data_IF_140338114882
#
_entry.id   IF_140338114882
#
_cell.length_a   1.000
_cell.length_b   1.000
_cell.length_c   1.000
_cell.angle_alpha   90.00
_cell.angle_beta   90.00
_cell.angle_gamma   90.00
#
_symmetry.space_group_name_H-M   'P 1'
#
loop_
_entity.id
_entity.type
_entity.pdbx_description
1 polymer ?
#
# COMPACT_ATOMS: atom_id res chain seq x y z
N UNK A 1 20.96 -25.98 15.42
CA UNK A 1 22.54 -25.89 14.65
C UNK A 1 23.09 -27.01 14.96
N UNK A 2 24.05 -27.43 13.44
CA UNK A 2 24.45 -28.75 13.94
C UNK A 2 26.13 -28.75 14.32
N UNK A 3 26.46 -27.45 14.49
CA UNK A 3 27.59 -26.82 15.28
C UNK A 3 26.92 -25.56 16.09
N UNK A 4 27.38 -25.64 17.04
CA UNK A 4 27.08 -24.31 17.82
C UNK A 4 28.28 -23.36 18.14
N UNK A 5 29.23 -23.78 17.72
CA UNK A 5 31.02 -22.78 17.58
C UNK A 5 30.89 -22.34 16.08
N UNK A 6 29.74 -22.38 15.19
CA UNK A 6 30.36 -21.86 13.58
C UNK A 6 30.43 -20.33 13.67
N UNK A 7 31.22 -19.91 12.95
CA UNK A 7 31.56 -18.66 12.65
C UNK A 7 30.13 -17.68 11.85
N UNK A 8 29.80 -17.03 12.34
CA UNK A 8 28.44 -16.25 11.61
C UNK A 8 28.60 -15.70 10.23
N UNK A 9 28.58 -16.29 9.44
CA UNK A 9 28.80 -15.99 7.82
C UNK A 9 27.58 -14.98 7.17
N UNK A 10 26.74 -14.15 8.13
CA UNK A 10 25.48 -13.46 7.37
C UNK A 10 25.79 -12.21 8.06
N UNK A 11 25.63 -10.68 7.24
CA UNK A 11 26.04 -9.70 7.80
C UNK A 11 24.71 -8.87 7.42
N UNK A 12 23.74 -8.90 7.84
CA UNK A 12 22.31 -8.20 8.00
C UNK A 12 22.13 -6.83 7.93
N UNK A 13 21.21 -6.32 6.16
CA UNK A 13 21.42 -4.81 6.78
C UNK A 13 19.58 -4.85 6.01
N UNK A 14 19.16 -3.59 6.79
CA UNK A 14 17.95 -3.40 6.68
C UNK A 14 17.21 -2.79 5.62
N UNK A 15 16.54 -2.30 4.28
CA UNK A 15 16.46 -1.57 3.16
C UNK A 15 14.97 -1.39 3.30
N UNK A 16 14.87 0.10 3.25
CA UNK A 16 12.97 0.55 3.34
C UNK A 16 12.67 0.95 1.87
N UNK A 17 11.63 0.77 1.76
CA UNK A 17 11.13 0.92 0.23
C UNK A 17 9.98 1.89 0.83
N UNK A 18 9.26 3.03 0.27
CA UNK A 18 8.07 3.78 0.21
C UNK A 18 7.35 3.69 -0.88
N UNK A 19 5.99 3.35 -1.25
CA UNK A 19 4.98 3.51 -2.00
C UNK A 19 4.27 4.93 -1.58
N UNK A 20 4.12 6.25 -2.74
CA UNK A 20 3.52 7.28 -3.54
C UNK A 20 2.56 6.89 -4.39
N UNK A 21 1.49 7.76 -4.35
CA UNK A 21 0.49 7.98 -5.75
C UNK A 21 1.44 7.97 -7.33
N UNK A 22 0.68 7.44 -8.16
CA UNK A 22 0.89 7.29 -9.38
C UNK A 22 1.47 8.42 -10.15
N UNK A 23 1.23 9.32 -9.96
CA UNK A 23 1.39 11.02 -10.70
C UNK A 23 3.04 11.13 -10.44
N UNK A 24 3.53 10.74 -9.35
CA UNK A 24 5.11 10.87 -9.08
C UNK A 24 5.56 10.06 -10.25
N UNK A 25 5.68 8.98 -10.73
CA UNK A 25 6.38 8.34 -11.88
C UNK A 25 5.34 7.87 -12.96
N UNK A 26 5.91 8.18 -14.03
CA UNK A 26 5.70 7.69 -15.51
C UNK A 26 5.27 6.14 -15.56
N UNK A 27 3.88 5.75 -16.52
CA UNK A 27 3.61 4.39 -16.22
C UNK A 27 4.58 3.18 -16.93
N UNK A 28 5.27 3.93 -17.65
CA UNK A 28 6.43 2.98 -18.29
C UNK A 28 7.43 3.61 -18.61
N UNK A 29 8.13 4.16 -17.42
CA UNK A 29 9.39 4.42 -17.05
C UNK A 29 10.27 4.34 -15.57
N UNK A 30 11.16 3.76 -14.64
CA UNK A 30 10.96 3.87 -13.92
C UNK A 30 12.40 4.57 -13.93
N UNK A 31 13.17 5.52 -13.18
CA UNK A 31 14.34 6.34 -12.85
C UNK A 31 15.66 5.10 -11.42
N UNK A 32 16.65 5.12 -11.87
CA UNK A 32 17.62 4.76 -11.36
C UNK A 32 18.83 5.91 -11.16
N UNK A 33 18.82 6.42 -9.77
CA UNK A 33 19.80 7.30 -9.50
C UNK A 33 21.06 6.47 -8.96
N UNK A 34 22.04 6.75 -9.67
CA UNK A 34 23.25 5.53 -8.53
C UNK A 34 23.57 6.59 -7.72
N UNK A 35 23.70 7.67 -7.63
CA UNK A 35 24.64 8.79 -6.54
C UNK A 35 23.88 9.55 -6.25
N UNK A 36 23.24 9.32 -4.65
CA UNK A 36 22.18 10.21 -4.31
C UNK A 36 22.86 10.72 -3.60
N UNK A 37 23.19 11.96 -2.06
CA UNK A 37 23.34 13.06 -1.65
C UNK A 37 24.34 12.08 -0.54
N UNK A 38 24.27 10.78 -0.43
CA UNK A 38 25.57 9.57 0.69
C UNK A 38 25.85 8.51 -0.12
N UNK A 39 25.54 8.50 -1.78
CA UNK A 39 26.46 7.52 -2.38
C UNK A 39 25.63 5.86 -2.82
N UNK A 40 24.50 6.21 -1.76
CA UNK A 40 23.23 5.31 -2.12
C UNK A 40 22.74 5.16 -3.23
N UNK A 41 22.25 3.80 -3.92
CA UNK A 41 21.61 4.03 -5.31
C UNK A 41 19.94 3.76 -4.61
N UNK A 42 19.46 4.91 -5.45
CA UNK A 42 17.53 4.97 -5.26
C UNK A 42 16.59 4.36 -6.68
N UNK A 43 16.37 3.32 -6.46
CA UNK A 43 14.99 3.59 -7.64
C UNK A 43 14.06 4.24 -7.35
N UNK A 44 13.36 4.80 -8.64
CA UNK A 44 12.05 4.75 -8.32
C UNK A 44 11.22 4.62 -9.70
N UNK A 45 10.22 3.28 -9.78
CA UNK A 45 9.40 2.62 -10.46
C UNK A 45 7.88 2.94 -9.99
N UNK A 46 7.35 2.99 -11.22
CA UNK A 46 6.08 3.19 -11.59
C UNK A 46 5.72 1.19 -10.92
N UNK A 47 4.43 0.94 -10.07
CA UNK A 47 4.25 -0.96 -9.51
C UNK A 47 2.37 -0.27 -9.02
N UNK A 48 2.31 -0.95 -9.78
CA UNK A 48 0.50 -1.34 -9.18
C UNK A 48 -0.31 0.38 -9.64
N UNK A 49 -0.08 0.74 -10.43
CA UNK A 49 -0.56 2.43 -10.49
C UNK A 49 -0.34 3.23 -9.96
N UNK A 50 0.83 2.91 -8.56
CA UNK A 50 1.47 3.60 -7.84
C UNK A 50 2.61 4.06 -8.35
N UNK A 51 3.48 4.73 -7.23
CA UNK A 51 5.04 4.37 -7.60
C UNK A 51 5.73 4.27 -6.31
N UNK A 52 6.86 3.41 -6.02
CA UNK A 52 7.37 2.50 -5.68
C UNK A 52 9.25 3.52 -5.12
N UNK A 53 9.63 4.27 -4.34
CA UNK A 53 10.67 4.43 -4.19
C UNK A 53 11.74 3.80 -3.19
N UNK A 54 12.91 3.82 -3.57
CA UNK A 54 13.96 2.87 -2.38
C UNK A 54 15.04 2.58 -3.20
N UNK A 55 15.96 2.33 -2.40
CA UNK A 55 16.37 1.67 -1.26
C UNK A 55 17.41 2.16 -0.05
N UNK A 56 17.30 1.81 1.13
CA UNK A 56 17.94 2.42 1.89
C UNK A 56 19.01 0.89 2.48
N UNK A 57 20.44 1.15 2.81
CA UNK A 57 21.03 0.15 3.12
C UNK A 57 21.81 0.75 4.63
N UNK A 58 21.52 0.03 5.72
CA UNK A 58 21.66 0.39 7.25
C UNK A 58 21.84 -1.27 7.53
N UNK A 59 23.46 -1.39 8.37
CA UNK A 59 23.32 -2.39 9.43
C UNK A 59 22.47 -2.34 10.64
N UNK A 60 22.04 -3.75 10.84
CA UNK A 60 20.59 -4.27 11.33
C UNK A 60 20.47 -5.68 11.92
N UNK A 61 20.28 -5.35 13.42
CA UNK A 61 20.13 -6.25 14.13
C UNK A 61 18.86 -7.49 13.58
N UNK A 62 18.70 -8.67 13.62
CA UNK A 62 17.95 -9.63 13.03
C UNK A 62 16.55 -9.61 14.25
N UNK A 63 15.34 -9.58 13.12
CA UNK A 63 14.08 -9.69 13.82
C UNK A 63 13.59 -10.25 12.32
N UNK A 64 12.20 -10.81 13.33
CA UNK A 64 10.99 -11.38 12.57
C UNK A 64 10.15 -9.78 11.89
N UNK A 65 10.48 -8.67 12.46
CA UNK A 65 9.48 -7.64 12.54
C UNK A 65 10.39 -6.45 12.27
N UNK A 66 10.91 -6.44 11.09
CA UNK A 66 11.66 -4.71 10.39
C UNK A 66 11.03 -3.85 10.63
N UNK A 67 10.90 -2.78 10.97
CA UNK A 67 9.92 -1.39 11.27
C UNK A 67 10.68 -0.26 10.17
N UNK A 68 10.48 0.10 9.23
CA UNK A 68 11.00 1.46 8.45
C UNK A 68 10.90 2.36 9.71
N UNK A 69 12.15 3.22 9.56
CA UNK A 69 12.59 4.44 10.30
C UNK A 69 11.84 5.35 9.62
N UNK A 70 11.90 6.44 10.03
CA UNK A 70 11.39 7.83 10.13
C UNK A 70 12.36 8.53 9.06
N UNK A 71 13.89 7.97 9.71
CA UNK A 71 14.79 9.00 8.75
C UNK A 71 15.17 8.42 7.43
N UNK A 72 15.59 6.80 7.53
CA UNK A 72 15.03 6.21 5.95
C UNK A 72 14.11 6.87 5.19
N UNK A 73 13.18 7.01 5.81
CA UNK A 73 11.39 7.18 4.55
C UNK A 73 12.13 9.22 4.39
N UNK A 74 12.25 9.74 5.18
CA UNK A 74 13.09 11.32 4.97
C UNK A 74 13.91 11.10 4.02
N UNK A 75 15.05 10.24 4.01
CA UNK A 75 15.60 10.29 3.06
C UNK A 75 15.23 10.05 2.09
N UNK A 76 14.50 9.14 1.68
CA UNK A 76 14.25 8.67 0.34
C UNK A 76 12.76 9.83 -0.41
N UNK A 77 12.30 10.01 0.77
CA UNK A 77 11.67 11.66 -0.30
C UNK A 77 12.51 12.82 -0.53
N UNK A 78 13.74 13.05 0.23
CA UNK A 78 14.40 14.00 -0.24
C UNK A 78 15.16 13.79 -1.32
N UNK A 79 15.65 12.93 -1.61
CA UNK A 79 16.29 12.37 -2.79
C UNK A 79 15.34 12.23 -3.96
N UNK A 80 14.10 12.01 -3.80
CA UNK A 80 12.75 11.89 -4.98
C UNK A 80 12.45 13.62 -5.18
N UNK A 81 12.84 14.30 -4.52
CA UNK A 81 12.26 16.09 -4.35
C UNK A 81 13.35 16.54 -5.10
N UNK A 82 14.95 15.62 -5.40
CA UNK A 82 15.69 16.29 -6.44
C UNK A 82 15.18 16.12 -7.76
N UNK A 83 14.53 15.30 -8.43
CA UNK A 83 14.14 14.60 -9.81
C UNK A 83 13.04 14.92 -10.40
N UNK A 84 11.99 15.51 -9.23
CA UNK A 84 10.96 16.07 -9.98
C UNK A 84 10.91 17.64 -10.37
N UNK A 85 10.20 17.96 -10.99
CA UNK A 85 10.32 19.76 -11.18
C UNK A 85 9.90 20.09 -10.23
N UNK A 86 9.89 21.78 -10.05
CA UNK A 86 9.90 22.75 -8.94
C UNK A 86 8.24 22.92 -8.64
N UNK A 87 7.12 22.64 -9.47
CA UNK A 87 5.79 22.70 -8.89
C UNK A 87 5.06 21.38 -8.46
N UNK A 88 6.35 19.82 -8.64
CA UNK A 88 5.60 19.02 -7.56
C UNK A 88 6.11 18.94 -6.45
N UNK A 89 4.96 19.51 -5.71
CA UNK A 89 5.48 18.77 -4.26
C UNK A 89 5.65 17.43 -3.96
N UNK A 90 6.57 16.78 -3.08
CA UNK A 90 6.94 15.51 -2.61
C UNK A 90 6.98 16.10 -0.61
N UNK A 91 5.60 14.90 -0.65
CA UNK A 91 5.04 15.52 1.00
C UNK A 91 5.41 14.03 1.77
N UNK A 92 5.41 13.89 3.12
CA UNK A 92 5.60 13.31 4.03
C UNK A 92 4.14 12.56 3.82
N UNK A 93 3.08 13.11 3.91
CA UNK A 93 1.38 12.99 3.39
C UNK A 93 1.35 11.83 2.61
N UNK A 94 1.78 11.99 1.25
CA UNK A 94 2.02 11.36 -0.04
C UNK A 94 2.51 9.58 -0.07
N UNK A 95 3.17 9.47 1.60
CA UNK A 95 3.70 7.94 1.60
C UNK A 95 1.98 7.37 1.78
N UNK A 96 2.26 6.40 1.24
CA UNK A 96 0.71 5.26 1.04
C UNK A 96 0.84 4.08 2.02
N UNK A 97 2.45 3.95 1.76
CA UNK A 97 3.05 2.67 2.38
C UNK A 97 4.17 2.83 2.54
N UNK A 98 4.82 2.34 3.80
CA UNK A 98 6.54 2.07 3.93
C UNK A 98 6.54 0.63 4.60
N UNK A 99 8.07 -0.09 4.17
CA UNK A 99 8.27 -1.28 4.49
C UNK A 99 9.79 -1.29 4.68
N UNK A 100 10.28 -2.31 5.70
CA UNK A 100 11.76 -2.67 5.91
C UNK A 100 11.73 -4.23 5.85
N UNK A 101 13.02 -4.57 4.90
CA UNK A 101 13.13 -5.74 4.45
C UNK A 101 14.85 -6.03 5.16
N UNK A 102 15.13 -7.37 5.23
CA UNK A 102 16.84 -7.54 5.94
C UNK A 102 17.21 -8.22 4.75
N UNK A 103 18.03 -8.30 4.04
CA UNK A 103 18.74 -8.59 3.37
C UNK A 103 20.04 -9.57 3.86
N UNK A 104 20.41 -10.28 3.73
CA UNK A 104 21.24 -11.76 4.04
C UNK A 104 22.47 -11.29 3.20
N UNK A 105 23.05 -10.71 3.52
CA UNK A 105 24.63 -10.23 2.92
C UNK A 105 25.61 -11.37 3.62
N UNK A 106 26.06 -12.05 2.78
CA UNK A 106 27.20 -13.02 3.17
C UNK A 106 28.75 -13.03 3.16
N UNK A 107 29.58 -13.19 4.10
CA UNK A 107 31.33 -13.01 4.22
C UNK A 107 31.39 -14.81 3.89
N UNK A 108 31.81 -14.81 2.26
CA UNK A 108 32.47 -16.07 2.70
C UNK A 108 33.72 -16.89 3.46
N UNK A 109 33.08 -17.28 4.44
CA UNK A 109 33.79 -18.25 5.28
C UNK A 109 35.16 -18.72 4.58
N UNK A 110 35.26 -19.30 3.69
CA UNK A 110 36.68 -19.62 2.93
C UNK A 110 37.61 -19.15 2.29
N UNK A 111 37.17 -17.43 1.82
CA UNK A 111 37.75 -16.62 0.89
C UNK A 111 38.86 -16.20 2.34
N UNK A 112 40.06 -15.58 2.19
CA UNK A 112 40.99 -15.00 2.64
C UNK A 112 40.67 -13.30 3.13
N UNK A 113 40.18 -12.81 2.55
CA UNK A 113 39.21 -11.40 2.46
C UNK A 113 37.95 -11.40 2.66
N UNK A 114 37.73 -11.22 4.16
CA UNK A 114 36.48 -11.42 4.94
C UNK A 114 35.73 -9.63 4.53
N UNK A 115 36.44 -9.12 3.77
CA UNK A 115 36.24 -7.29 4.04
C UNK A 115 34.96 -7.52 2.80
N UNK A 116 35.14 -8.22 1.76
CA UNK A 116 34.58 -8.32 0.24
C UNK A 116 33.16 -9.16 0.78
N UNK A 117 32.52 -8.21 1.01
CA UNK A 117 30.64 -9.01 1.11
C UNK A 117 30.25 -9.42 -0.41
N UNK A 118 30.17 -10.25 -0.50
CA UNK A 118 29.92 -10.98 -2.08
C UNK A 118 28.44 -11.09 -2.17
N UNK A 119 28.08 -10.57 -2.93
CA UNK A 119 26.42 -10.18 -3.26
C UNK A 119 26.05 -11.26 -4.36
N UNK A 120 27.10 -12.54 -3.66
CA UNK A 120 26.64 -13.76 -4.47
C UNK A 120 25.86 -14.84 -3.56
N UNK A 121 25.52 -15.57 -3.66
CA UNK A 121 25.16 -16.93 -2.62
C UNK A 121 26.02 -17.64 -2.36
N UNK A 122 26.05 -18.55 -1.04
CA UNK A 122 27.49 -19.01 -0.75
C UNK A 122 26.34 -20.55 -0.77
N UNK A 123 27.07 -21.69 -0.98
CA UNK A 123 26.82 -23.12 -0.39
C UNK A 123 27.60 -23.86 0.23
N UNK A 124 27.27 -24.11 1.28
CA UNK A 124 27.94 -24.83 2.66
C UNK A 124 27.75 -25.82 3.02
N UNK A 125 28.38 -27.01 3.29
CA UNK A 125 28.02 -28.15 3.85
C UNK A 125 29.70 -28.77 4.96
N UNK A 126 28.27 -29.26 5.78
CA UNK A 126 29.34 -28.76 7.09
C UNK A 126 29.55 -30.89 7.15
N UNK A 127 30.40 -30.72 8.15
CA UNK A 127 31.06 -31.73 8.66
C UNK A 127 29.95 -32.96 9.07
N UNK A 128 29.06 -32.09 9.57
CA UNK A 128 27.93 -33.65 9.80
C UNK A 128 26.97 -33.63 8.72
N UNK A 129 27.21 -33.00 7.88
CA UNK A 129 26.78 -33.39 6.60
C UNK A 129 24.92 -32.17 6.07
N UNK A 130 24.90 -31.34 6.79
CA UNK A 130 23.73 -29.94 6.84
C UNK A 130 24.29 -29.29 5.53
N UNK A 131 23.12 -29.04 4.65
CA UNK A 131 23.49 -27.95 3.61
C UNK A 131 23.38 -26.33 3.94
N UNK A 132 24.10 -25.78 3.73
CA UNK A 132 23.51 -24.50 3.98
C UNK A 132 23.59 -23.71 3.08
N UNK A 133 22.68 -22.61 3.06
CA UNK A 133 22.24 -21.45 1.46
C UNK A 133 22.17 -20.37 2.39
N UNK A 134 23.04 -19.98 1.69
CA UNK A 134 22.91 -18.67 2.80
C UNK A 134 23.19 -17.06 1.27
N UNK A 135 22.69 -15.79 1.29
CA UNK A 135 22.86 -14.93 0.59
C UNK A 135 22.17 -15.16 -0.87
N UNK A 136 22.93 -14.29 -2.07
CA UNK A 136 22.07 -14.39 -3.62
C UNK A 136 21.00 -13.72 -3.86
N UNK A 137 20.38 -13.29 -4.37
CA UNK A 137 19.06 -12.77 -5.11
C UNK A 137 17.98 -13.44 -5.52
N UNK A 138 16.90 -12.58 -5.37
CA UNK A 138 15.80 -13.16 -5.92
C UNK A 138 15.91 -13.14 -7.74
N UNK A 139 16.88 -12.28 -8.54
CA UNK A 139 16.88 -12.36 -9.73
C UNK A 139 17.82 -14.12 -9.97
N UNK A 140 18.51 -14.12 -9.13
CA UNK A 140 19.24 -16.03 -9.62
C UNK A 140 18.12 -16.99 -8.78
N UNK A 141 17.63 -16.72 -7.53
CA UNK A 141 16.95 -18.05 -7.23
C UNK A 141 16.72 -19.42 -7.73
N UNK A 142 16.74 -19.48 -9.06
CA UNK A 142 16.28 -20.90 -10.11
C UNK A 142 17.89 -21.34 -9.72
N UNK A 143 19.12 -20.75 -10.14
CA UNK A 143 20.32 -21.28 -10.32
C UNK A 143 20.89 -21.19 -8.50
N UNK A 144 20.72 -20.52 -7.77
CA UNK A 144 20.82 -20.45 -6.43
C UNK A 144 20.27 -22.48 -5.90
N UNK A 145 19.25 -22.03 -6.18
CA UNK A 145 18.40 -23.40 -5.94
C UNK A 145 19.04 -25.09 -6.77
N UNK A 146 19.44 -25.06 -8.09
CA UNK A 146 20.26 -26.02 -8.83
C UNK A 146 21.54 -25.98 -8.30
N UNK A 147 22.18 -25.35 -8.09
CA UNK A 147 23.67 -25.52 -7.32
C UNK A 147 23.33 -25.98 -5.71
N UNK A 148 22.20 -25.45 -4.94
CA UNK A 148 22.44 -26.25 -3.92
C UNK A 148 21.60 -27.60 -3.96
N UNK A 149 20.56 -28.00 -4.82
CA UNK A 149 20.46 -29.51 -4.66
C UNK A 149 21.61 -30.30 -5.62
N UNK A 150 22.64 -29.49 -6.42
CA UNK A 150 23.80 -30.38 -6.93
C UNK A 150 24.57 -30.85 -5.64
N UNK A 151 24.74 -29.69 -4.88
CA UNK A 151 25.60 -29.80 -3.31
C UNK A 151 24.77 -31.15 -3.13
N UNK A 152 23.64 -31.00 -2.24
CA UNK A 152 23.10 -32.32 -2.22
C UNK A 152 23.35 -33.52 -2.61
N UNK A 153 23.26 -33.74 -3.70
CA UNK A 153 23.28 -34.84 -4.50
C UNK A 153 24.64 -35.59 -4.18
N UNK A 154 26.28 -34.73 -4.64
CA UNK A 154 27.14 -35.18 -4.15
C UNK A 154 27.17 -35.53 -2.92
N UNK A 155 26.82 -34.07 -1.66
CA UNK A 155 27.31 -34.70 -0.66
C UNK A 155 26.62 -35.79 -0.08
N UNK A 156 25.34 -36.97 -0.50
CA UNK A 156 24.72 -37.68 0.39
C UNK A 156 24.66 -38.76 -0.48
N UNK A 157 25.56 -38.11 -2.06
CA UNK A 157 25.53 -39.60 -2.85
C UNK A 157 24.91 -40.31 -3.57
N UNK A 158 23.61 -39.23 -3.70
CA UNK A 158 21.98 -39.24 -4.11
C UNK A 158 21.86 -39.76 -5.87
N UNK A 159 21.51 -40.34 -6.44
CA UNK A 159 20.70 -40.33 -7.56
C UNK A 159 20.16 -39.43 -8.27
N UNK A 160 20.29 -38.62 -8.75
CA UNK A 160 19.50 -37.77 -9.38
C UNK A 160 19.97 -37.43 -11.06
N UNK A 161 19.15 -37.48 -12.05
CA UNK A 161 19.18 -36.58 -13.21
C UNK A 161 19.30 -35.45 -13.61
N UNK A 162 19.72 -34.40 -14.82
CA UNK A 162 19.70 -33.17 -14.91
C UNK A 162 18.79 -32.81 -14.31
N UNK A 163 19.06 -31.22 -13.91
CA UNK A 163 18.24 -30.23 -13.89
C UNK A 163 17.33 -30.00 -14.76
N UNK A 164 15.55 -29.64 -14.43
CA UNK A 164 14.83 -29.93 -15.50
C UNK A 164 14.25 -28.61 -15.38
N UNK A 165 14.53 -27.71 -14.69
CA UNK A 165 14.09 -26.29 -14.24
C UNK A 165 13.79 -25.56 -15.35
N UNK A 166 14.77 -25.52 -16.40
CA UNK A 166 15.12 -24.64 -16.96
C UNK A 166 13.65 -24.64 -18.18
N UNK A 167 12.98 -23.60 -19.07
CA UNK A 167 11.64 -24.03 -19.33
C UNK A 167 10.13 -24.41 -18.75
N UNK A 168 10.52 -24.69 -17.28
CA UNK A 168 9.28 -25.07 -16.81
C UNK A 168 8.40 -23.96 -15.98
N UNK A 169 7.44 -23.72 -16.35
CA UNK A 169 6.31 -22.70 -16.28
C UNK A 169 6.06 -22.91 -15.54
N UNK A 170 5.88 -21.98 -14.47
CA UNK A 170 5.04 -21.48 -12.34
C UNK A 170 3.67 -21.91 -13.29
N UNK A 171 3.51 -22.13 -11.95
CA UNK A 171 1.51 -22.22 -11.87
C UNK A 171 1.05 -20.72 -12.33
N UNK A 172 0.26 -20.83 -12.96
CA UNK A 172 -0.43 -19.31 -13.70
C UNK A 172 0.45 -19.14 -15.06
N UNK A 173 1.68 -19.50 -15.44
CA UNK A 173 2.30 -19.53 -16.87
C UNK A 173 1.95 -19.76 -17.74
N UNK A 174 1.60 -21.03 -17.91
CA UNK A 174 1.33 -21.92 -19.03
C UNK A 174 0.74 -21.44 -20.01
N UNK A 175 -0.52 -20.65 -19.75
CA UNK A 175 -1.64 -20.44 -20.92
C UNK A 175 -1.84 -19.23 -20.55
N UNK A 176 -1.34 -17.98 -20.25
CA UNK A 176 -1.35 -16.65 -19.55
C UNK A 176 -1.15 -15.82 -21.32
N UNK A 177 -2.00 -14.64 -21.64
CA UNK A 177 -1.34 -14.36 -22.42
C UNK A 177 -1.94 -12.62 -21.98
N UNK A 178 -1.71 -11.56 -22.44
CA UNK A 178 -1.63 -10.13 -22.41
C UNK A 178 -3.32 -9.66 -22.70
N UNK A 179 -4.08 -10.44 -23.80
CA UNK A 179 -5.31 -10.80 -24.11
C UNK A 179 -6.47 -11.25 -23.09
N UNK A 180 -5.85 -12.07 -22.51
CA UNK A 180 -7.02 -13.07 -21.31
C UNK A 180 -7.53 -12.48 -20.31
N UNK A 181 -7.58 -11.00 -20.12
CA UNK A 181 -8.38 -10.51 -19.26
C UNK A 181 -10.04 -10.29 -20.31
N UNK A 182 -9.82 -10.51 -21.44
CA UNK A 182 -10.77 -9.63 -22.28
C UNK A 182 -11.66 -10.78 -22.06
N UNK A 183 -11.33 -12.15 -22.29
CA UNK A 183 -12.27 -13.54 -21.87
C UNK A 183 -13.06 -13.70 -20.64
N UNK A 184 -11.61 -13.25 -19.49
CA UNK A 184 -12.49 -13.01 -18.10
C UNK A 184 -14.04 -11.53 -17.98
N UNK A 185 -13.46 -10.70 -18.96
CA UNK A 185 -14.54 -9.54 -18.95
C UNK A 185 -15.78 -10.70 -19.41
N UNK A 186 -15.76 -10.91 -20.49
CA UNK A 186 -16.67 -11.50 -21.57
C UNK A 186 -17.58 -12.61 -21.18
N UNK A 187 -16.95 -13.86 -20.44
CA UNK A 187 -17.49 -14.75 -19.82
C UNK A 187 -18.19 -14.65 -18.78
N UNK A 188 -17.27 -13.99 -17.68
CA UNK A 188 -17.95 -13.92 -15.76
C UNK A 188 -18.13 -12.34 -16.19
N UNK A 189 -18.40 -11.41 -16.74
CA UNK A 189 -18.95 -10.17 -16.71
C UNK A 189 -18.16 -9.09 -15.63
N UNK A 190 -17.14 -9.50 -15.63
CA UNK A 190 -15.97 -8.58 -14.57
C UNK A 190 -15.65 -7.44 -14.94
N UNK A 191 -15.24 -6.43 -14.38
CA UNK A 191 -14.64 -5.26 -14.77
C UNK A 191 -13.71 -5.44 -15.47
N UNK A 192 -13.38 -4.43 -16.46
CA UNK A 192 -12.12 -4.39 -17.16
C UNK A 192 -10.97 -4.25 -16.47
N UNK A 193 -11.00 -3.31 -15.38
CA UNK A 193 -9.41 -2.99 -14.34
C UNK A 193 -9.39 -4.46 -13.38
N UNK A 194 -10.20 -5.14 -12.94
CA UNK A 194 -10.67 -6.31 -11.95
C UNK A 194 -9.50 -7.64 -13.22
N UNK A 195 -10.24 -7.61 -14.20
CA UNK A 195 -10.09 -8.49 -15.21
C UNK A 195 -8.60 -8.74 -15.71
N UNK A 196 -7.72 -7.59 -15.44
CA UNK A 196 -6.55 -7.10 -16.15
C UNK A 196 -5.74 -7.85 -14.69
N UNK A 197 -6.31 -7.15 -13.78
CA UNK A 197 -5.41 -7.40 -12.13
C UNK A 197 -5.08 -8.94 -12.38
N UNK A 198 -6.57 -9.99 -12.34
CA UNK A 198 -6.50 -10.89 -12.17
C UNK A 198 -5.61 -11.87 -13.31
N UNK A 199 -5.95 -11.54 -14.40
CA UNK A 199 -4.86 -11.76 -15.37
C UNK A 199 -3.57 -11.75 -15.33
N UNK A 200 -2.87 -10.57 -14.69
CA UNK A 200 -1.32 -10.30 -14.67
C UNK A 200 -1.07 -11.18 -12.91
N UNK A 201 -2.04 -10.94 -11.96
CA UNK A 201 -1.56 -11.85 -10.79
C UNK A 201 -1.70 -13.39 -10.80
N UNK A 202 -2.55 -13.94 -11.14
CA UNK A 202 -2.93 -15.17 -11.63
C UNK A 202 -2.66 -15.90 -12.48
N UNK A 203 -2.47 -15.29 -13.83
CA UNK A 203 -2.15 -16.28 -15.18
C UNK A 203 -3.50 -16.70 -15.27
N UNK A 204 -3.32 -17.89 -15.96
CA UNK A 204 -4.46 -18.83 -15.86
C UNK A 204 -5.08 -19.27 -15.21
N UNK A 205 -4.95 -19.00 -13.81
CA UNK A 205 -5.56 -19.81 -12.84
C UNK A 205 -6.70 -18.38 -12.58
N UNK A 206 -6.76 -16.81 -13.28
CA UNK A 206 -7.65 -15.62 -13.00
C UNK A 206 -9.26 -16.83 -13.21
N UNK A 207 -9.10 -17.57 -14.27
CA UNK A 207 -10.70 -18.12 -14.03
C UNK A 207 -11.05 -18.80 -13.02
N UNK A 208 -9.95 -19.75 -12.29
CA UNK A 208 -10.41 -20.05 -11.24
C UNK A 208 -11.32 -19.05 -9.99
N UNK A 209 -10.38 -18.28 -9.72
CA UNK A 209 -10.58 -16.84 -9.24
C UNK A 209 -12.22 -16.60 -9.64
N UNK A 210 -11.99 -15.93 -10.62
CA UNK A 210 -13.35 -15.03 -11.48
C UNK A 210 -14.87 -16.33 -11.22
N UNK A 211 -14.46 -18.09 -11.10
CA UNK A 211 -15.49 -18.58 -10.92
C UNK A 211 -16.35 -18.61 -9.48
N UNK A 212 -15.39 -18.25 -8.50
CA UNK A 212 -15.71 -18.17 -7.17
C UNK A 212 -16.40 -16.60 -6.58
N UNK A 213 -16.16 -15.77 -7.85
CA UNK A 213 -16.79 -14.20 -7.94
C UNK A 213 -18.46 -14.46 -7.47
N UNK A 214 -18.79 -13.86 -6.48
CA UNK A 214 -20.12 -13.58 -6.41
C UNK A 214 -20.94 -12.44 -7.10
N UNK A 215 -21.75 -12.54 -7.13
CA UNK A 215 -22.58 -11.60 -8.40
C UNK A 215 -22.49 -10.66 -7.43
N UNK A 216 -22.79 -9.14 -8.27
CA UNK A 216 -22.42 -7.95 -7.65
C UNK A 216 -23.92 -7.50 -7.14
N UNK A 217 -24.74 -7.90 -7.64
CA UNK A 217 -26.52 -7.16 -7.80
C UNK A 217 -26.30 -5.45 -8.83
N UNK A 218 -24.99 -5.17 -9.04
CA UNK A 218 -25.22 -4.00 -10.17
C UNK A 218 -25.26 -4.88 -11.56
N UNK A 219 -25.78 -4.11 -12.64
CA UNK A 219 -25.93 -3.79 -14.12
C UNK A 219 -24.66 -4.35 -14.36
N UNK A 220 -23.48 -3.85 -13.97
CA UNK A 220 -22.32 -3.96 -14.17
C UNK A 220 -21.67 -3.29 -12.98
N UNK A 221 -20.06 -4.08 -13.05
CA UNK A 221 -19.79 -5.25 -12.95
C UNK A 221 -21.00 -6.39 -12.58
N UNK A 222 -20.96 -7.82 -13.28
CA UNK A 222 -22.23 -8.40 -13.30
C UNK A 222 -21.35 -9.38 -11.83
N UNK A 223 -19.79 -9.63 -11.86
CA UNK A 223 -19.49 -10.28 -10.79
C UNK A 223 -18.17 -9.81 -10.47
N UNK A 224 -17.66 -10.22 -9.29
CA UNK A 224 -16.33 -9.62 -8.69
C UNK A 224 -17.21 -8.35 -7.45
N UNK A 225 -17.34 -8.66 -6.28
CA UNK A 225 -17.48 -7.75 -5.22
C UNK A 225 -15.73 -7.16 -5.02
N UNK A 226 -15.80 -6.21 -5.09
CA UNK A 226 -14.39 -5.25 -4.51
C UNK A 226 -14.01 -5.46 -2.86
N UNK A 227 -12.97 -5.69 -2.11
CA UNK A 227 -12.78 -5.38 -1.08
C UNK A 227 -12.94 -4.15 -0.75
N UNK A 228 -12.21 -3.32 -1.69
CA UNK A 228 -11.95 -2.06 -1.31
C UNK A 228 -12.40 -1.33 -2.60
N UNK A 229 -12.91 -0.01 -2.44
CA UNK A 229 -13.37 0.72 -3.95
C UNK A 229 -12.29 0.62 -4.95
N UNK A 230 -10.97 1.35 -4.31
CA UNK A 230 -10.12 2.10 -5.24
C UNK A 230 -9.08 0.98 -5.84
N UNK A 231 -8.93 0.05 -5.11
CA UNK A 231 -8.36 -1.34 -6.05
C UNK A 231 -8.82 -2.65 -6.28
N UNK A 232 -8.43 -3.21 -7.25
CA UNK A 232 -8.97 -4.27 -8.28
C UNK A 232 -9.04 -5.19 -7.31
N UNK A 233 -8.81 -5.46 -6.02
CA UNK A 233 -9.04 -6.51 -5.36
C UNK A 233 -10.64 -7.06 -5.33
N UNK A 234 -10.96 -8.45 -5.27
CA UNK A 234 -11.78 -9.04 -5.00
C UNK A 234 -11.86 -9.97 -3.75
N UNK A 235 -13.65 -10.27 -3.07
CA UNK A 235 -13.49 -11.20 -2.18
C UNK A 235 -12.80 -12.79 -2.76
N UNK A 236 -12.98 -13.02 -3.91
CA UNK A 236 -12.89 -14.00 -4.42
C UNK A 236 -11.66 -14.04 -4.30
N UNK A 237 -10.62 -13.24 -4.35
CA UNK A 237 -9.23 -13.83 -4.34
C UNK A 237 -8.84 -13.90 -2.63
N UNK A 238 -10.06 -13.33 -1.60
CA UNK A 238 -9.90 -14.30 -0.59
C UNK A 238 -9.67 -15.67 -0.72
N UNK A 239 -10.84 -16.15 -0.91
CA UNK A 239 -10.97 -17.74 -1.06
C UNK A 239 -10.17 -18.82 -1.82
N UNK A 240 -9.76 -17.69 -2.67
CA UNK A 240 -8.72 -18.36 -3.34
C UNK A 240 -7.28 -18.45 -3.26
N UNK A 241 -6.98 -16.66 -2.27
CA UNK A 241 -5.36 -16.78 -1.65
C UNK A 241 -5.29 -18.71 -0.60
N UNK A 242 -6.86 -18.50 0.15
CA UNK A 242 -7.05 -19.72 1.25
C UNK A 242 -6.46 -21.21 0.65
N UNK A 243 -6.68 -21.31 -0.88
CA UNK A 243 -6.29 -22.25 -1.44
C UNK A 243 -4.65 -22.25 -1.79
N UNK A 244 -4.43 -21.31 -1.80
CA UNK A 244 -2.51 -21.05 -1.80
C UNK A 244 -2.23 -20.97 -0.41
N UNK A 245 -3.03 -21.76 0.67
CA UNK A 245 -2.16 -21.61 1.84
C UNK A 245 -2.22 -20.11 2.60
N UNK A 246 -3.14 -19.39 2.39
CA UNK A 246 -2.89 -17.82 2.88
C UNK A 246 -3.88 -18.48 4.70
N UNK A 247 -2.95 -18.52 5.64
CA UNK A 247 -3.44 -19.27 6.93
C UNK A 247 -3.96 -17.59 8.10
N UNK A 248 -3.38 -16.34 7.71
CA UNK A 248 -3.60 -15.20 8.78
C UNK A 248 -4.37 -14.18 7.97
N UNK A 249 -4.64 -13.08 8.65
CA UNK A 249 -5.22 -12.02 7.85
C UNK A 249 -3.88 -11.01 7.06
N UNK A 250 -2.73 -11.04 7.74
CA UNK A 250 -1.70 -10.80 6.94
C UNK A 250 -1.01 -11.39 6.01
N UNK A 251 -1.62 -12.80 5.36
CA UNK A 251 -0.99 -13.60 4.61
C UNK A 251 -1.73 -12.99 3.19
N UNK A 252 -3.02 -12.59 3.69
CA UNK A 252 -4.06 -11.77 2.60
C UNK A 252 -3.72 -10.81 1.79
N UNK A 253 -3.69 -9.70 3.05
CA UNK A 253 -3.31 -8.01 2.67
C UNK A 253 -1.73 -7.84 2.14
N UNK A 254 -0.76 -8.61 2.49
CA UNK A 254 0.62 -8.39 2.18
C UNK A 254 1.20 -9.43 1.38
N UNK A 255 0.80 -10.93 1.11
CA UNK A 255 1.27 -11.58 0.52
C UNK A 255 0.65 -11.77 -0.98
N UNK A 256 -0.93 -11.87 -0.87
CA UNK A 256 -1.49 -12.42 -1.67
C UNK A 256 -1.98 -11.53 -2.36
N UNK A 257 -2.90 -10.22 -2.00
CA UNK A 257 -2.63 -9.04 -2.89
C UNK A 257 -1.67 -7.42 -2.76
N UNK A 258 -1.22 -8.02 -1.81
CA UNK A 258 -0.26 -6.86 -1.94
C UNK A 258 -0.55 -5.38 -1.51
N UNK A 259 -2.14 -5.34 -1.11
CA UNK A 259 -2.88 -3.89 -0.82
C UNK A 259 -2.09 -3.09 0.44
N UNK A 260 -1.47 -3.96 1.58
CA UNK A 260 -0.87 -3.23 2.86
C UNK A 260 0.15 -2.50 2.38
N UNK A 261 1.81 -3.15 1.08
CA UNK A 261 2.36 -2.63 0.36
C UNK A 261 1.85 -1.30 -0.60
N UNK A 262 0.48 -1.05 -1.06
CA UNK A 262 0.38 0.04 -2.06
C UNK A 262 -0.55 0.97 -1.03
N UNK A 263 -1.19 0.63 -0.09
CA UNK A 263 -1.91 1.47 0.56
C UNK A 263 -2.62 0.96 2.21
N UNK A 264 -1.78 1.57 3.09
CA UNK A 264 -2.11 0.90 4.40
C UNK A 264 -3.42 0.98 4.76
N UNK A 265 -4.32 2.44 4.43
CA UNK A 265 -5.55 2.39 5.09
C UNK A 265 -6.58 1.69 4.23
N UNK A 266 -6.12 1.44 2.83
CA UNK A 266 -7.10 0.86 1.98
C UNK A 266 -7.04 -0.68 2.07
N UNK A 267 -5.27 -1.26 2.92
CA UNK A 267 -5.93 -2.36 3.98
C UNK A 267 -6.64 -2.30 4.83
N UNK A 268 -6.70 -1.53 6.00
CA UNK A 268 -7.32 -1.28 6.94
C UNK A 268 -8.59 -1.16 6.82
N UNK A 269 -8.86 -0.90 5.88
CA UNK A 269 -10.44 -0.68 5.20
C UNK A 269 -10.94 -2.45 4.93
N UNK A 270 -10.27 -2.67 4.08
CA UNK A 270 -10.35 -4.52 4.05
C UNK A 270 -10.41 -5.45 4.65
N UNK A 271 -9.67 -4.68 6.06
CA UNK A 271 -8.99 -6.26 6.93
C UNK A 271 -10.75 -6.52 7.64
N UNK A 272 -11.61 -5.89 8.21
CA UNK A 272 -13.01 -6.77 8.70
C UNK A 272 -13.59 -7.40 7.39
N UNK A 273 -13.89 -7.40 6.36
CA UNK A 273 -13.75 -8.35 5.33
C UNK A 273 -13.50 -9.47 4.66
N UNK A 274 -12.27 -8.90 5.16
CA UNK A 274 -11.00 -10.44 4.92
C UNK A 274 -11.02 -11.42 5.81
N UNK A 275 -11.18 -10.52 7.41
CA UNK A 275 -11.59 -11.78 8.42
C UNK A 275 -12.54 -12.43 8.34
N UNK A 276 -14.12 -11.52 8.36
CA UNK A 276 -15.15 -12.43 7.92
C UNK A 276 -15.09 -13.56 7.08
N UNK A 277 -14.17 -13.14 5.60
CA UNK A 277 -14.26 -14.35 4.99
C UNK A 277 -13.48 -15.07 5.28
N UNK A 278 -12.21 -15.20 5.52
CA UNK A 278 -11.20 -16.23 5.81
C UNK A 278 -12.24 -16.90 7.12
N UNK A 279 -12.29 -16.06 8.03
CA UNK A 279 -13.01 -17.12 9.19
C UNK A 279 -14.40 -17.86 9.28
N UNK A 280 -14.94 -17.41 7.89
CA UNK A 280 -16.02 -18.50 6.98
C UNK A 280 -15.48 -19.35 6.91
N UNK A 281 -14.25 -19.41 6.01
CA UNK A 281 -13.67 -20.59 5.23
C UNK A 281 -13.16 -21.62 6.43
N UNK A 282 -12.09 -20.96 7.13
CA UNK A 282 -10.96 -21.92 8.02
C UNK A 282 -11.96 -21.99 9.13
N UNK A 283 -13.29 -21.82 9.68
CA UNK A 283 -13.58 -21.74 10.68
C UNK A 283 -13.05 -21.60 12.13
N UNK A 284 -12.72 -20.18 11.72
CA UNK A 284 -12.59 -19.38 12.74
C UNK A 284 -13.84 -18.83 13.88
N UNK A 285 -13.67 -18.82 15.26
CA UNK A 285 -14.40 -18.50 16.11
C UNK A 285 -14.20 -16.96 16.65
N UNK A 286 -15.00 -16.28 17.11
CA UNK A 286 -14.78 -14.94 17.24
C UNK A 286 -13.67 -14.37 17.96
N UNK A 287 -13.27 -15.16 18.81
CA UNK A 287 -11.72 -14.86 19.65
C UNK A 287 -10.66 -14.79 18.47
N UNK A 288 -10.70 -15.95 17.51
CA UNK A 288 -9.54 -15.88 16.96
C UNK A 288 -10.17 -14.89 15.34
N UNK A 289 -11.60 -14.88 14.81
CA UNK A 289 -11.31 -13.44 14.02
C UNK A 289 -10.83 -12.07 14.98
N UNK A 290 -11.07 -11.73 16.24
CA UNK A 290 -10.54 -10.55 16.46
C UNK A 290 -8.65 -10.40 16.98
N UNK A 291 -8.18 -11.74 17.67
CA UNK A 291 -7.41 -11.88 17.34
C UNK A 291 -6.37 -11.60 15.97
N UNK A 292 -6.50 -11.95 14.90
CA UNK A 292 -6.00 -11.90 13.31
C UNK A 292 -5.91 -10.25 13.01
N UNK A 293 -7.39 -9.68 13.57
CA UNK A 293 -7.70 -8.34 12.99
C UNK A 293 -6.71 -7.57 13.69
N UNK A 294 -6.42 -7.80 15.47
CA UNK A 294 -5.61 -7.01 15.91
C UNK A 294 -3.90 -7.13 15.91
N UNK A 295 -3.80 -8.46 15.29
CA UNK A 295 -2.45 -9.15 14.88
C UNK A 295 -2.49 -7.72 13.00
N UNK A 296 -3.05 -8.05 12.52
CA UNK A 296 -2.89 -7.82 11.16
C UNK A 296 -2.72 -5.60 11.33
N UNK A 297 -3.89 -5.18 12.40
CA UNK A 297 -3.60 -4.27 12.57
C UNK A 297 -2.19 -3.63 13.01
N UNK A 298 -1.61 -4.13 13.92
CA UNK A 298 -0.68 -4.19 14.47
C UNK A 298 0.48 -4.11 13.24
N UNK A 299 0.55 -5.29 12.43
CA UNK A 299 1.73 -5.47 11.46
C UNK A 299 1.39 -3.77 10.62
N UNK A 300 0.09 -3.45 10.11
CA UNK A 300 0.30 -2.39 9.47
C UNK A 300 0.71 -0.85 10.06
N UNK A 301 0.11 -0.99 11.55
CA UNK A 301 0.92 0.05 12.57
C UNK A 301 2.33 0.17 12.39
N UNK A 302 3.02 -1.05 12.90
CA UNK A 302 4.49 -0.65 12.83
C UNK A 302 5.14 -1.47 11.61
N UNK A 303 4.44 -1.74 10.70
CA UNK A 303 5.82 -2.98 10.02
C UNK A 303 5.60 -2.11 8.39
N UNK A 304 4.39 -1.46 7.96
CA UNK A 304 3.91 -0.71 7.41
C UNK A 304 3.65 0.72 7.37
N UNK A 305 4.46 1.32 8.03
CA UNK A 305 4.66 2.43 8.34
C UNK A 305 3.74 3.62 8.82
N UNK A 306 2.64 2.54 9.12
CA UNK A 306 1.51 4.04 9.45
C UNK A 306 1.30 4.57 10.72
N UNK A 307 2.42 4.39 11.75
CA UNK A 307 2.44 4.58 13.38
C UNK A 307 3.39 5.61 12.68
N UNK A 308 4.31 5.77 11.51
CA UNK A 308 4.49 7.37 10.75
C UNK A 308 4.08 8.41 10.60
N UNK A 309 3.27 7.89 10.12
CA UNK A 309 1.97 8.87 9.53
C UNK A 309 1.00 9.39 10.69
N UNK A 310 0.57 8.36 11.24
CA UNK A 310 -0.10 8.60 12.13
C UNK A 310 0.99 9.61 13.65
N UNK A 311 1.59 9.62 13.73
CA UNK A 311 2.75 10.31 14.85
C UNK A 311 2.77 12.11 14.44
N UNK A 312 2.75 12.16 13.29
CA UNK A 312 3.11 13.30 12.84
C UNK A 312 1.89 14.38 12.50
N UNK A 313 0.82 13.25 12.07
CA UNK A 313 -0.38 13.96 12.35
C UNK A 313 -0.81 14.91 13.64
N UNK A 314 -0.07 14.51 14.44
CA UNK A 314 -0.59 14.77 16.04
C UNK A 314 1.05 15.96 16.26
N UNK A 315 2.09 15.61 15.41
CA UNK A 315 3.23 16.84 16.32
C UNK A 315 3.67 17.93 15.29
N UNK A 316 3.78 17.33 13.80
CA UNK A 316 3.91 18.68 12.96
C UNK A 316 3.71 18.61 11.88
N UNK A 317 2.21 19.17 11.13
CA UNK A 317 1.88 19.87 10.36
C UNK A 317 2.89 21.01 9.49
N UNK A 318 3.57 21.07 8.74
CA UNK A 318 4.35 21.78 7.85
C UNK A 318 3.60 22.44 7.26
N UNK A 319 2.14 22.81 7.79
CA UNK A 319 1.55 23.76 7.32
C UNK A 319 1.74 25.01 7.69
N UNK A 320 2.23 25.95 6.98
CA UNK A 320 2.37 27.01 6.65
C UNK A 320 1.40 28.39 6.54
N UNK A 321 0.11 28.08 7.92
CA UNK A 321 -0.65 29.42 7.70
C UNK A 321 -0.48 29.68 9.41
N UNK A 322 -1.13 30.47 8.83
CA UNK A 322 -1.31 31.93 10.05
C UNK A 322 -2.25 30.77 11.08
N UNK A 323 -2.01 30.81 12.17
CA UNK A 323 -2.86 30.48 13.46
C UNK A 323 -4.70 30.66 13.69
N UNK A 324 -4.47 32.15 12.98
CA UNK A 324 -5.62 32.52 12.37
C UNK A 324 -6.37 31.93 11.14
N UNK A 325 -5.84 31.98 10.61
CA UNK A 325 -6.26 30.99 9.09
C UNK A 325 -6.53 29.53 9.32
N UNK A 326 -5.38 28.76 9.92
CA UNK A 326 -6.06 27.10 10.80
C UNK A 326 -7.03 27.43 11.84
N UNK A 327 -7.13 28.54 12.34
CA UNK A 327 -8.82 28.38 13.39
C UNK A 327 -9.95 28.51 12.06
N UNK A 328 -10.02 28.98 11.07
CA UNK A 328 -10.72 29.45 10.41
C UNK A 328 -11.07 28.41 9.25
N UNK A 329 -10.18 27.39 9.32
CA UNK A 329 -10.48 26.45 8.31
C UNK A 329 -10.46 25.27 9.06
N UNK A 330 -10.42 25.18 10.46
CA UNK A 330 -10.98 24.08 11.70
C UNK A 330 -12.90 24.74 11.43
N UNK A 331 -13.29 25.63 11.61
CA UNK A 331 -14.73 26.18 11.87
C UNK A 331 -15.07 25.59 10.30
N UNK A 332 -14.50 25.78 9.67
CA UNK A 332 -14.93 25.05 8.16
C UNK A 332 -15.49 23.88 7.85
N UNK A 333 -14.78 22.90 8.54
CA UNK A 333 -13.98 22.11 8.63
C UNK A 333 -15.31 21.01 9.62
N UNK A 334 -15.53 21.19 10.34
CA UNK A 334 -16.42 21.15 11.67
C UNK A 334 -17.86 21.13 10.94
N UNK A 335 -18.01 22.10 10.16
CA UNK A 335 -19.49 22.33 9.89
C UNK A 335 -20.02 21.28 8.66
N UNK A 336 -19.06 20.74 8.16
CA UNK A 336 -19.29 19.14 7.58
C UNK A 336 -19.13 17.86 8.44
N UNK A 337 -18.04 17.99 8.97
CA UNK A 337 -18.09 16.96 10.13
C UNK A 337 -19.30 17.24 11.87
N UNK A 338 -20.42 17.16 11.39
CA UNK A 338 -21.09 17.84 12.20
C UNK A 338 -21.26 16.91 13.59
N UNK A 339 -20.87 15.38 13.36
CA UNK A 339 -20.70 14.31 14.17
C UNK A 339 -19.12 14.18 14.58
N UNK A 340 -18.37 15.37 14.61
CA UNK A 340 -17.00 15.06 15.09
C UNK A 340 -16.41 13.82 15.25
N UNK A 341 -16.40 13.66 14.40
CA UNK A 341 -15.72 12.25 13.53
C UNK A 341 -14.25 12.53 12.94
N UNK A 342 -13.57 13.39 12.63
CA UNK A 342 -12.21 13.86 12.37
C UNK A 342 -12.15 13.98 10.73
N UNK A 343 -13.28 13.24 10.13
CA UNK A 343 -12.87 13.07 8.65
C UNK A 343 -14.50 13.37 8.68
N UNK A 344 -14.38 14.20 6.73
CA UNK A 344 -15.62 14.49 5.76
C UNK A 344 -15.88 13.03 5.07
N UNK A 345 -16.65 12.66 4.92
CA UNK A 345 -16.90 11.56 4.08
C UNK A 345 -18.20 12.15 2.97
N UNK A 346 -18.11 11.31 1.58
CA UNK A 346 -19.08 11.53 0.48
C UNK A 346 -20.62 12.05 1.63
N UNK A 347 -20.97 11.50 2.44
CA UNK A 347 -22.54 11.57 2.87
C UNK A 347 -22.69 12.86 3.63
N UNK A 348 -21.24 13.30 4.28
CA UNK A 348 -21.48 14.73 5.35
C UNK A 348 -21.48 15.64 4.16
N UNK A 349 -21.06 15.83 3.27
CA UNK A 349 -20.69 16.72 2.22
C UNK A 349 -22.49 16.88 1.56
N UNK A 350 -22.47 15.70 0.83
CA UNK A 350 -24.40 15.80 0.09
C UNK A 350 -25.02 16.03 1.28
N UNK A 351 -25.42 16.04 2.61
CA UNK A 351 -25.75 16.28 3.72
C UNK A 351 -25.64 18.12 4.07
N UNK A 352 -24.76 18.64 4.26
CA UNK A 352 -24.70 19.83 3.77
C UNK A 352 -25.35 20.57 3.03
N UNK A 353 -24.83 19.69 1.64
CA UNK A 353 -25.49 20.11 0.05
C UNK A 353 -26.79 20.35 0.31
N UNK A 354 -27.62 19.52 0.58
CA UNK A 354 -29.14 19.42 0.47
C UNK A 354 -29.67 20.54 1.66
N UNK A 355 -28.86 20.36 2.95
CA UNK A 355 -29.71 21.54 3.58
C UNK A 355 -30.00 22.68 3.20
N UNK A 356 -28.94 23.23 2.16
CA UNK A 356 -28.75 24.17 1.06
C UNK A 356 -29.70 24.77 -0.19
N UNK A 357 -30.33 23.03 -0.42
CA UNK A 357 -30.81 23.28 -1.45
C UNK A 357 -30.12 23.10 -2.71
N UNK A 358 -28.76 22.60 -2.50
CA UNK A 358 -28.01 22.35 -3.76
C UNK A 358 -28.11 20.90 -4.39
N UNK A 359 -28.37 19.94 -5.35
CA UNK A 359 -28.34 18.67 -5.65
C UNK A 359 -27.23 18.58 -6.79
N UNK A 360 -26.31 17.74 -6.22
CA UNK A 360 -25.11 17.22 -6.82
C UNK A 360 -25.26 15.46 -6.58
N UNK A 361 -25.09 14.76 -7.94
CA UNK A 361 -25.17 13.36 -8.28
C UNK A 361 -23.91 12.84 -7.43
N UNK A 362 -24.20 11.66 -6.81
CA UNK A 362 -23.00 11.19 -5.94
C UNK A 362 -21.73 10.81 -6.44
N UNK A 363 -21.40 10.08 -7.77
CA UNK A 363 -20.05 10.18 -8.64
C UNK A 363 -19.62 11.42 -8.65
N UNK A 364 -20.18 12.13 -9.11
CA UNK A 364 -19.25 13.57 -8.96
C UNK A 364 -18.93 14.26 -8.00
N UNK A 365 -19.60 13.74 -6.84
CA UNK A 365 -19.20 14.09 -5.14
C UNK A 365 -18.02 13.26 -5.51
N UNK A 366 -17.90 11.96 -4.90
CA UNK A 366 -16.72 10.97 -5.04
C UNK A 366 -15.93 11.70 -5.92
N UNK A 367 -15.82 12.15 -7.00
CA UNK A 367 -15.02 12.49 -8.01
C UNK A 367 -14.00 13.65 -7.43
N UNK A 368 -15.02 14.57 -6.44
CA UNK A 368 -14.40 15.88 -6.09
C UNK A 368 -13.77 15.35 -5.08
N UNK A 369 -13.97 14.64 -4.01
CA UNK A 369 -13.52 14.48 -2.76
C UNK A 369 -12.19 13.42 -2.95
N UNK A 370 -12.55 12.56 -4.41
CA UNK A 370 -10.78 12.03 -4.58
C UNK A 370 -9.87 13.14 -4.65
N UNK A 371 -9.94 14.14 -5.88
CA UNK A 371 -9.36 15.35 -5.72
C UNK A 371 -8.34 15.62 -4.83
N UNK A 372 -9.17 15.70 -3.13
CA UNK A 372 -8.56 16.02 -2.24
C UNK A 372 -7.89 15.19 -1.38
N UNK A 373 -9.05 13.81 -1.04
CA UNK A 373 -8.31 12.94 -0.33
C UNK A 373 -7.07 11.77 -1.14
N UNK A 374 -5.78 12.21 -0.70
CA UNK A 374 -4.40 12.10 -1.22
C UNK A 374 -4.01 11.21 -0.63
N UNK A 375 -4.84 10.18 0.39
CA UNK A 375 -4.57 8.78 0.80
C UNK A 375 -5.24 8.05 -0.01
N UNK A 376 -6.09 8.16 -0.36
CA UNK A 376 -7.39 7.32 -1.23
C UNK A 376 -8.39 6.57 -0.33
N UNK A 377 -8.19 7.15 1.03
CA UNK A 377 -9.48 6.02 2.26
C UNK A 377 -11.09 6.66 1.80
N UNK A 378 -11.13 6.88 0.68
CA UNK A 378 -12.67 7.86 0.61
C UNK A 378 -13.22 8.76 1.45
N UNK A 379 -12.19 9.03 2.60
CA UNK A 379 -12.93 10.46 3.72
C UNK A 379 -11.45 11.39 3.15
N UNK A 380 -12.45 12.38 3.82
CA UNK A 380 -10.97 13.62 3.96
C UNK A 380 -10.94 14.14 5.08
N UNK A 381 -9.44 14.02 5.55
CA UNK A 381 -9.19 14.32 7.36
C UNK A 381 -8.75 15.26 7.18
N UNK A 382 -8.73 16.17 8.72
CA UNK A 382 -8.60 17.94 8.57
C UNK A 382 -7.02 18.23 8.01
N UNK A 383 -6.49 17.39 8.55
CA UNK A 383 -5.02 17.97 7.88
C UNK A 383 -4.89 17.80 6.24
N UNK A 384 -5.82 16.73 5.26
CA UNK A 384 -5.51 17.35 3.91
C UNK A 384 -6.86 18.16 3.88
N UNK A 385 -7.45 18.30 4.40
CA UNK A 385 -8.37 19.62 4.22
C UNK A 385 -7.50 21.12 4.77
N UNK A 386 -6.34 21.20 5.47
CA UNK A 386 -5.66 21.85 5.57
C UNK A 386 -4.67 22.22 4.82
N UNK A 387 -3.89 21.06 4.34
CA UNK A 387 -3.43 21.01 3.22
C UNK A 387 -3.69 21.97 1.59
N UNK A 388 -4.99 21.18 1.66
CA UNK A 388 -5.55 21.74 0.44
C UNK A 388 -5.57 23.60 0.49
N UNK A 389 -6.30 24.07 1.61
CA UNK A 389 -6.20 25.45 2.31
C UNK A 389 -5.45 26.17 1.91
N UNK A 390 -3.86 25.71 2.07
CA UNK A 390 -2.71 26.05 2.52
C UNK A 390 -2.42 26.49 1.22
N UNK A 391 -2.16 25.36 -0.08
CA UNK A 391 -1.93 25.02 -1.48
C UNK A 391 -2.67 26.31 -1.96
N UNK A 392 -4.13 26.60 -1.71
CA UNK A 392 -4.86 27.45 -2.28
C UNK A 392 -4.72 28.52 -2.03
N UNK A 393 -4.32 29.54 -0.86
CA UNK A 393 -3.57 30.48 -0.38
C UNK A 393 -2.29 30.71 -0.67
N UNK A 394 -1.33 29.80 -1.13
CA UNK A 394 -0.07 30.14 -1.89
C UNK A 394 -0.39 30.35 -3.53
N UNK A 395 -1.51 30.11 -3.86
CA UNK A 395 -1.95 30.11 -5.21
C UNK A 395 -1.50 29.24 -6.13
N UNK A 396 -1.08 27.68 -5.60
CA UNK A 396 -0.29 26.85 -5.88
C UNK A 396 -1.75 25.99 -7.04
N UNK A 397 -2.81 25.75 -6.06
CA UNK A 397 -3.93 25.51 -6.57
C UNK A 397 -4.94 26.56 -7.18
N UNK A 398 -5.98 26.56 -8.14
CA UNK A 398 -7.04 27.47 -8.35
C UNK A 398 -8.25 26.59 -8.56
N UNK A 399 -9.12 27.00 -8.14
CA UNK A 399 -10.45 26.20 -8.98
C UNK A 399 -10.50 25.20 -7.99
N UNK A 400 -10.10 24.33 -7.25
CA UNK A 400 -10.86 23.21 -6.17
C UNK A 400 -12.03 22.76 -5.92
N UNK A 401 -12.24 22.13 -6.43
CA UNK A 401 -13.97 21.92 -6.79
C UNK A 401 -14.52 21.69 -5.13
N UNK A 402 -13.62 20.67 -4.34
CA UNK A 402 -14.20 20.89 -2.52
C UNK A 402 -14.09 22.14 -2.25
N UNK A 403 -12.86 22.74 -2.19
CA UNK A 403 -13.00 24.48 -1.34
C UNK A 403 -14.04 25.13 -1.87
N UNK A 404 -14.37 25.01 -3.67
CA UNK A 404 -15.80 26.11 -3.73
C UNK A 404 -16.87 25.54 -3.11
N UNK A 405 -17.16 24.26 -3.35
CA UNK A 405 -18.34 23.72 -2.70
C UNK A 405 -18.52 24.00 -1.25
N UNK A 406 -17.89 23.73 -0.30
CA UNK A 406 -17.37 23.98 1.08
C UNK A 406 -17.48 26.05 1.11
N UNK A 407 -17.24 26.55 0.46
CA UNK A 407 -17.57 27.65 0.73
C UNK A 407 -18.39 28.76 0.44
N UNK A 408 -19.13 28.03 -0.64
CA UNK A 408 -20.63 28.41 -0.79
C UNK A 408 -21.34 27.94 -0.41
N UNK A 409 -21.05 26.52 0.57
CA UNK A 409 -21.90 26.35 1.13
C UNK A 409 -22.16 27.29 2.92
N UNK A 410 -20.22 27.04 3.17
CA UNK A 410 -20.21 28.19 4.56
C UNK A 410 -21.26 29.41 4.29
N UNK A 411 -21.17 30.06 3.06
CA UNK A 411 -21.56 31.58 3.06
C UNK A 411 -23.47 31.35 3.03
N UNK A 412 -23.87 30.20 2.40
CA UNK A 412 -25.20 29.89 2.41
C UNK A 412 -25.70 30.01 3.58
N UNK A 413 -25.15 29.16 4.93
CA UNK A 413 -25.27 28.68 5.99
C UNK A 413 -25.38 30.02 6.76
N UNK A 414 -24.48 30.76 6.90
CA UNK A 414 -23.97 32.17 7.37
C UNK A 414 -25.23 32.89 6.94
N UNK A 415 -25.78 33.11 5.95
CA UNK A 415 -27.13 34.07 5.50
C UNK A 415 -28.56 33.26 6.12
N UNK A 416 -28.44 32.25 6.85
CA UNK A 416 -29.73 31.74 7.47
C UNK A 416 -29.57 31.83 9.21
N UNK A 417 -28.90 32.67 9.59
CA UNK A 417 -28.82 33.16 10.89
C UNK A 417 -30.61 34.34 10.99
N UNK A 418 -31.55 33.86 12.10
CA UNK A 418 -32.34 34.24 12.39
C UNK A 418 -32.29 35.95 12.54
N UNK A 419 -32.98 36.78 12.04
CA UNK A 419 -33.20 38.18 12.37
C UNK A 419 -34.23 38.20 13.55
N UNK A 420 -33.73 39.02 14.76
CA UNK A 420 -34.58 39.12 15.47
C UNK A 420 -35.74 39.55 15.25
N UNK A 421 -37.03 38.97 16.21
CA UNK A 421 -37.97 39.79 15.59
C UNK A 421 -38.58 40.51 16.99
N UNK A 422 -37.86 41.50 17.04
CA UNK A 422 -38.15 42.55 17.87
C UNK A 422 -39.39 42.85 17.57
N UNK A 423 -40.20 42.95 18.79
CA UNK A 423 -41.69 42.91 18.54
C UNK A 423 -41.76 44.92 19.15
N UNK A 424 -42.28 45.66 17.91
CA UNK A 424 -42.36 47.06 18.16
C UNK A 424 -44.16 46.53 18.36
N UNK A 425 -44.72 46.61 19.48
CA UNK A 425 -46.07 47.24 19.99
C UNK A 425 -46.06 48.68 20.38
N UNK A 426 -46.92 48.85 18.90
CA UNK A 426 -47.25 50.28 18.63
C UNK A 426 -48.95 50.51 18.79
N UNK A 427 -49.46 51.13 19.96
CA UNK A 427 -50.23 51.83 19.60
C UNK A 427 -52.02 50.92 19.82
N UNK A 428 -52.58 51.35 21.04
CA UNK A 428 -53.80 51.94 21.15
C UNK A 428 -53.36 53.32 22.29
#
# INVERSE_FOLDING_TARGET
MDDKDAATICQPSAGVHIVMPGYYSPESMGLLDPATSDGRVIFFLPWQKMTIAGTTDTPTDITHHPIPSEEDINFILNEVRNYLSHDVEVRRGDVLAAWSGIRPLVTDPKSANTQSISRNHVVDISESGLITIAGGKWTTYRSMAEDTINAAIKAHNLKAGPSRTVGLFLQGGKDWSPTLYIRLVQDYGLESEVAQHLASTYGDKAFEVAKMASVTGKRWPIVGVRLVSEFPYIEAEVKYGIKEYACTAVDMISRRTRLAFLNVQAAEEALPRIVELMGRELNWNDAKKQEELETAKKFLYFEMGYKSRSEQLTDHSEITLLPSDVDRYKKRFHKFDTDQKGFITTVDVQRVLESINIQMDENTLHEILNEVDLNKNGQVELDEFLQLMSAIQKGRVSGSRLAILLKTAEENLERRVPIPVDRSCGGL
#
